data_IF_284526542750
#
_entry.id   IF_284526542750
#
_cell.length_a   1.000
_cell.length_b   1.000
_cell.length_c   1.000
_cell.angle_alpha   90.00
_cell.angle_beta   90.00
_cell.angle_gamma   90.00
#
_symmetry.space_group_name_H-M   'P 1'
#
loop_
_entity.id
_entity.type
_entity.pdbx_description
1 polymer ?
#
# COMPACT_ATOMS: atom_id res chain seq x y z
N UNK A 1 17.98 14.43 -10.42
CA UNK A 1 16.99 13.37 -10.11
C UNK A 1 16.02 12.97 -11.48
N UNK A 2 15.34 12.13 -11.16
CA UNK A 2 14.81 11.90 -12.61
C UNK A 2 13.11 12.28 -12.26
N UNK A 3 12.56 12.39 -13.00
CA UNK A 3 10.76 12.55 -13.56
C UNK A 3 10.48 11.43 -13.48
N UNK A 4 9.13 11.45 -13.02
CA UNK A 4 8.24 10.21 -12.43
C UNK A 4 7.07 10.96 -13.70
N UNK A 5 6.09 10.04 -14.11
CA UNK A 5 4.79 9.77 -14.52
C UNK A 5 4.16 10.26 -13.69
N UNK A 6 4.17 9.62 -12.91
CA UNK A 6 3.01 9.65 -11.25
C UNK A 6 4.21 8.96 -10.31
N UNK A 7 2.75 8.76 -8.87
CA UNK A 7 3.83 8.69 -7.67
C UNK A 7 3.74 6.92 -7.72
N UNK A 8 3.35 6.34 -8.55
CA UNK A 8 3.01 4.96 -8.64
C UNK A 8 4.58 4.35 -9.22
N UNK A 9 5.09 5.23 -10.21
CA UNK A 9 6.38 4.72 -10.98
C UNK A 9 7.64 5.04 -10.22
N UNK A 10 7.32 5.25 -8.69
CA UNK A 10 8.31 5.39 -7.52
C UNK A 10 7.94 4.29 -6.98
N UNK A 11 7.31 3.31 -6.80
CA UNK A 11 7.31 2.25 -5.76
C UNK A 11 8.14 1.04 -6.40
N UNK A 12 9.27 0.88 -5.33
CA UNK A 12 10.41 -0.10 -5.68
C UNK A 12 11.58 0.89 -5.22
N UNK A 13 12.76 -0.27 -5.56
CA UNK A 13 13.73 0.04 -6.09
C UNK A 13 14.51 1.16 -4.45
N UNK A 14 13.48 0.67 -3.05
CA UNK A 14 14.35 0.63 -1.81
C UNK A 14 15.70 0.51 -1.51
N UNK A 15 16.24 1.32 -0.94
CA UNK A 15 17.56 0.55 -0.13
C UNK A 15 17.51 -0.38 0.73
N UNK A 16 18.95 -0.90 0.81
CA UNK A 16 19.53 -1.63 1.42
C UNK A 16 20.74 -1.09 2.50
N UNK A 17 20.04 -1.01 3.46
CA UNK A 17 20.75 -0.54 4.57
C UNK A 17 21.66 -1.14 5.27
N UNK A 18 22.87 -1.33 5.45
CA UNK A 18 23.96 -1.48 6.58
C UNK A 18 23.14 -1.92 7.87
N UNK A 19 22.65 -2.78 8.96
CA UNK A 19 22.93 -3.25 10.19
C UNK A 19 24.22 -2.72 10.82
N UNK A 20 24.46 -1.75 11.68
CA UNK A 20 26.00 -1.81 12.18
C UNK A 20 26.72 -1.95 13.41
N UNK A 21 25.28 -1.48 14.54
CA UNK A 21 25.29 -1.38 15.98
C UNK A 21 24.88 -3.12 16.57
N UNK A 22 23.59 -3.35 16.22
CA UNK A 22 22.94 -4.59 16.38
C UNK A 22 23.83 -5.50 16.27
N UNK A 23 24.28 -6.26 14.66
CA UNK A 23 24.56 -6.60 14.46
C UNK A 23 26.33 -6.98 14.18
N UNK A 24 26.85 -6.24 16.03
CA UNK A 24 28.73 -6.12 15.55
C UNK A 24 28.97 -7.39 15.84
N UNK A 25 28.83 -8.18 16.19
CA UNK A 25 28.92 -9.64 16.91
C UNK A 25 28.93 -11.00 16.24
N UNK A 26 28.44 -10.67 14.86
CA UNK A 26 27.85 -11.91 14.12
C UNK A 26 28.72 -11.26 12.55
N UNK A 27 28.93 -12.70 13.01
CA UNK A 27 30.41 -12.88 11.49
C UNK A 27 30.29 -12.58 10.46
N UNK A 28 28.75 -11.76 9.50
CA UNK A 28 28.21 -11.56 8.68
C UNK A 28 27.25 -10.23 8.13
N UNK A 29 27.55 -9.99 6.91
CA UNK A 29 26.88 -8.92 6.36
C UNK A 29 25.09 -8.68 6.69
N UNK A 30 24.74 -8.21 7.43
CA UNK A 30 23.27 -7.67 7.66
C UNK A 30 22.67 -6.69 7.26
N UNK A 31 21.61 -6.46 6.24
CA UNK A 31 21.46 -5.79 5.50
C UNK A 31 19.44 -5.90 5.77
N UNK A 32 18.92 -4.01 5.77
CA UNK A 32 17.57 -4.51 6.39
C UNK A 32 17.20 -3.50 5.11
N UNK A 33 16.01 -4.48 4.01
CA UNK A 33 15.26 -4.36 3.01
C UNK A 33 14.41 -2.92 3.57
N UNK A 34 14.57 -1.69 2.98
CA UNK A 34 13.82 -0.58 3.99
C UNK A 34 12.54 -0.34 3.33
N UNK A 35 10.87 -1.03 3.32
CA UNK A 35 10.18 -0.72 2.20
C UNK A 35 9.01 0.38 2.77
N UNK A 36 9.65 1.26 3.60
CA UNK A 36 9.11 2.39 4.22
C UNK A 36 9.29 3.39 3.33
N UNK A 37 9.98 3.18 2.00
CA UNK A 37 10.66 4.10 1.05
C UNK A 37 9.29 4.35 0.14
N UNK A 38 8.32 3.67 -0.14
CA UNK A 38 7.35 3.45 -1.21
C UNK A 38 7.01 4.75 -0.70
N UNK A 39 5.49 5.02 -1.75
CA UNK A 39 5.13 6.58 -1.24
C UNK A 39 3.65 5.88 -0.43
N UNK A 40 3.26 4.73 -0.37
CA UNK A 40 2.18 4.30 0.86
C UNK A 40 2.69 4.46 1.94
N UNK A 41 4.41 4.49 2.25
CA UNK A 41 5.37 3.69 3.27
C UNK A 41 5.56 2.68 3.87
N UNK A 42 4.57 1.11 2.90
CA UNK A 42 4.86 -0.24 2.95
C UNK A 42 5.21 -0.69 1.91
N UNK A 43 5.96 -2.05 2.41
CA UNK A 43 6.24 -3.05 1.27
C UNK A 43 5.15 -3.03 0.68
N UNK A 44 3.75 -2.89 0.62
CA UNK A 44 1.95 -3.78 0.28
C UNK A 44 2.05 -2.75 -0.99
N UNK A 45 2.30 -1.53 -1.45
CA UNK A 45 2.04 -0.80 -2.45
C UNK A 45 2.45 -1.47 -3.76
N UNK A 46 4.05 -2.43 -3.63
CA UNK A 46 4.10 -3.14 -4.66
C UNK A 46 3.34 -4.11 -4.94
N UNK A 47 2.71 -4.93 -4.31
CA UNK A 47 1.89 -6.21 -4.17
C UNK A 47 0.05 -4.90 -4.72
N UNK A 48 -0.30 -4.42 -4.48
CA UNK A 48 -1.68 -3.46 -4.57
C UNK A 48 -1.57 -3.31 -6.05
N UNK A 49 -0.28 -2.81 -6.37
CA UNK A 49 0.01 -1.77 -7.81
C UNK A 49 -0.10 -3.26 -8.98
N UNK A 50 0.70 -3.94 -8.18
CA UNK A 50 0.25 -5.31 -9.16
C UNK A 50 -0.69 -5.68 -9.42
N UNK A 51 -1.41 -6.32 -8.19
CA UNK A 51 -2.50 -6.69 -8.23
C UNK A 51 -3.74 -6.24 -9.09
N UNK A 52 -3.75 -4.65 -9.27
CA UNK A 52 -4.38 -3.54 -9.89
C UNK A 52 -4.20 -3.81 -11.50
N UNK A 53 -2.94 -3.70 -11.82
CA UNK A 53 -2.11 -3.86 -13.56
C UNK A 53 -2.47 -5.53 -14.21
N UNK A 54 -2.29 -6.18 -12.98
CA UNK A 54 -3.38 -7.82 -13.69
C UNK A 54 -4.64 -8.02 -13.72
N UNK A 55 -5.70 -7.12 -12.78
CA UNK A 55 -7.13 -7.48 -13.25
C UNK A 55 -7.18 -6.96 -14.07
N UNK A 56 -6.92 -5.39 -14.69
CA UNK A 56 -7.07 -4.47 -15.59
C UNK A 56 -6.64 -5.40 -17.07
N UNK A 57 -5.13 -5.65 -17.01
CA UNK A 57 -4.77 -6.92 -18.17
C UNK A 57 -5.72 -8.06 -18.50
N UNK A 58 -6.43 -9.03 -17.50
CA UNK A 58 -7.43 -9.52 -17.65
C UNK A 58 -8.15 -9.55 -17.87
N UNK A 59 -8.96 -7.99 -17.91
CA UNK A 59 -10.36 -7.66 -18.33
C UNK A 59 -11.19 -7.81 -16.76
N UNK A 60 -10.61 -8.11 -15.76
CA UNK A 60 -11.88 -8.19 -15.04
C UNK A 60 -11.59 -6.47 -14.25
N UNK A 61 -11.12 -6.07 -14.42
CA UNK A 61 -11.19 -4.57 -13.66
C UNK A 61 -11.09 -3.19 -14.60
N UNK A 62 -12.50 -3.18 -15.34
CA UNK A 62 -13.17 -1.99 -15.98
C UNK A 62 -13.14 -0.81 -15.84
N UNK A 63 -12.25 0.15 -16.99
CA UNK A 63 -12.70 1.54 -16.28
C UNK A 63 -13.44 2.10 -15.43
N UNK A 64 -13.49 2.84 -14.14
CA UNK A 64 -13.96 3.67 -13.44
C UNK A 64 -14.78 2.58 -12.86
N UNK A 65 -14.28 0.98 -12.42
CA UNK A 65 -14.51 0.02 -11.57
C UNK A 65 -14.60 0.33 -10.02
N UNK A 66 -15.00 -0.55 -9.33
CA UNK A 66 -14.99 -0.55 -8.17
C UNK A 66 -14.19 -1.39 -7.34
N UNK A 67 -13.12 -1.31 -6.32
CA UNK A 67 -11.71 -2.40 -5.96
C UNK A 67 -12.68 -1.93 -4.22
N UNK A 68 -12.53 -3.74 -4.07
CA UNK A 68 -13.29 -3.76 -2.64
C UNK A 68 -12.32 -4.86 -1.69
N UNK A 69 -11.60 -4.39 -0.50
CA UNK A 69 -10.97 -4.94 0.04
C UNK A 69 -11.01 -5.10 1.52
N UNK A 70 -11.22 -5.91 2.04
CA UNK A 70 -10.74 -6.08 3.55
C UNK A 70 -9.55 -5.93 4.48
N UNK A 71 -8.87 -4.67 4.52
CA UNK A 71 -7.64 -4.53 5.40
C UNK A 71 -7.48 -4.13 6.85
N UNK A 72 -6.31 -3.75 7.52
CA UNK A 72 -6.19 -3.43 8.38
C UNK A 72 -4.87 -2.45 8.18
N UNK A 73 -5.24 -1.57 6.93
CA UNK A 73 -4.61 -0.36 6.97
C UNK A 73 -3.48 -0.10 5.44
N UNK A 74 -2.36 -1.04 5.41
CA UNK A 74 -1.64 -0.81 4.48
C UNK A 74 -1.50 -1.46 3.16
N UNK A 75 -1.93 -2.36 3.04
CA UNK A 75 -2.91 -2.60 1.77
C UNK A 75 -3.70 -2.06 1.25
N UNK A 76 -4.98 -1.44 1.63
CA UNK A 76 -5.57 -0.17 1.61
C UNK A 76 -5.19 0.68 1.04
N UNK A 77 -4.22 1.38 1.66
CA UNK A 77 -3.24 2.68 1.14
C UNK A 77 -2.69 2.43 -0.61
N UNK A 78 -1.64 1.05 -0.18
CA UNK A 78 -1.49 0.88 -1.83
C UNK A 78 -2.00 0.95 -2.96
N UNK A 79 -3.56 0.31 -2.46
CA UNK A 79 -4.77 0.27 -3.77
C UNK A 79 -5.39 1.57 -3.75
N UNK A 80 -5.60 2.55 -2.65
CA UNK A 80 -6.04 3.48 -2.40
C UNK A 80 -5.01 4.74 -3.81
N UNK A 81 -4.26 4.56 -3.44
CA UNK A 81 -3.16 5.86 -4.64
C UNK A 81 -3.34 5.16 -5.61
N UNK A 82 -3.47 4.00 -6.10
CA UNK A 82 -3.63 2.93 -7.32
C UNK A 82 -4.69 3.50 -7.98
N UNK A 83 -5.77 3.33 -7.09
CA UNK A 83 -7.13 3.79 -7.13
C UNK A 83 -7.41 4.96 -7.69
N UNK A 84 -6.68 5.99 -7.03
CA UNK A 84 -6.97 7.57 -7.32
C UNK A 84 -6.60 8.06 -8.60
N UNK A 85 -5.51 7.32 -8.91
CA UNK A 85 -4.40 8.11 -9.89
C UNK A 85 -5.19 7.16 -11.24
N UNK A 86 -5.46 6.01 -10.96
CA UNK A 86 -6.24 5.31 -12.47
C UNK A 86 -7.67 5.32 -12.56
N UNK A 87 -8.85 5.93 -11.41
CA UNK A 87 -9.54 6.62 -11.85
C UNK A 87 -10.67 5.33 -11.35
N UNK A 88 -10.63 4.44 -9.87
CA UNK A 88 -11.15 3.36 -9.82
C UNK A 88 -11.61 4.19 -8.27
N UNK A 89 -12.93 3.32 -7.68
CA UNK A 89 -13.44 3.78 -6.65
C UNK A 89 -12.50 2.41 -6.07
N UNK A 90 -12.82 3.13 -4.39
CA UNK A 90 -12.44 2.37 -3.16
C UNK A 90 -13.21 1.68 -2.30
N UNK A 91 -13.80 1.18 -1.60
CA UNK A 91 -14.53 0.55 -0.76
C UNK A 91 -13.53 -0.74 0.71
N UNK A 92 -13.29 -0.08 1.63
CA UNK A 92 -12.49 -1.01 2.51
C UNK A 92 -13.57 -1.13 3.40
N UNK A 93 -13.35 -2.13 3.89
CA UNK A 93 -13.77 -3.10 4.77
C UNK A 93 -12.91 -2.92 5.90
N UNK A 94 -13.09 -2.62 7.22
CA UNK A 94 -11.92 -2.80 8.33
C UNK A 94 -12.71 -2.98 9.83
N UNK A 95 -12.15 -3.24 10.57
CA UNK A 95 -12.54 -3.66 12.22
C UNK A 95 -12.49 -2.38 13.22
N UNK A 96 -13.38 -1.96 13.93
CA UNK A 96 -12.86 -1.04 15.38
C UNK A 96 -12.32 -1.14 16.15
N UNK A 97 -11.24 -1.98 15.92
CA UNK A 97 -9.90 -2.13 16.75
C UNK A 97 -8.73 -1.22 15.80
N UNK A 98 -9.00 -1.13 14.77
CA UNK A 98 -8.01 -0.08 13.69
C UNK A 98 -8.06 0.95 14.50
N UNK A 99 -6.77 2.00 13.89
CA UNK A 99 -7.05 3.09 13.96
C UNK A 99 -7.51 4.26 13.78
N UNK A 100 -8.17 5.41 14.47
CA UNK A 100 -8.73 6.21 13.74
C UNK A 100 -7.92 7.03 12.31
N UNK A 101 -6.27 7.35 12.78
CA UNK A 101 -5.71 7.69 11.69
C UNK A 101 -5.23 6.59 10.72
N UNK A 102 -5.56 5.59 10.63
CA UNK A 102 -6.16 4.70 9.61
C UNK A 102 -7.07 4.53 8.46
N UNK A 103 -8.02 4.87 8.90
CA UNK A 103 -9.63 5.12 8.73
C UNK A 103 -9.43 6.32 7.72
N UNK A 104 -8.93 7.61 8.17
CA UNK A 104 -8.88 8.87 7.79
C UNK A 104 -7.70 9.11 6.71
N UNK A 105 -6.55 8.18 6.90
CA UNK A 105 -6.02 7.97 5.65
C UNK A 105 -6.44 7.45 4.35
N UNK A 106 -7.31 6.21 4.95
CA UNK A 106 -7.70 6.45 3.48
C UNK A 106 -9.16 7.14 2.92
N UNK A 107 -9.73 7.32 4.08
CA UNK A 107 -10.87 8.60 3.21
C UNK A 107 -10.25 9.85 2.92
N UNK A 108 -9.24 9.95 3.27
CA UNK A 108 -8.28 11.29 2.55
C UNK A 108 -8.05 10.55 1.23
N UNK A 109 -7.94 9.59 1.10
CA UNK A 109 -7.41 9.13 -0.69
C UNK A 109 -8.68 9.61 -1.24
N UNK A 110 -10.13 9.25 -0.91
CA UNK A 110 -10.90 9.03 -1.14
C UNK A 110 -12.10 7.75 -1.39
N UNK A 111 -11.28 6.65 -0.91
CA UNK A 111 -12.12 5.56 -0.55
C UNK A 111 -13.28 5.79 0.54
N UNK A 112 -14.21 5.11 0.53
CA UNK A 112 -14.79 4.30 1.34
C UNK A 112 -14.91 3.66 2.26
N UNK A 113 -14.85 3.75 4.01
CA UNK A 113 -14.20 2.98 4.92
C UNK A 113 -15.72 2.32 5.50
N UNK A 114 -15.78 1.12 5.79
CA UNK A 114 -16.99 0.59 6.00
C UNK A 114 -16.09 0.05 7.35
N UNK A 115 -16.57 0.22 8.65
CA UNK A 115 -16.10 0.23 10.43
C UNK A 115 -17.06 -0.62 10.49
N UNK A 116 -16.33 -2.42 10.23
CA UNK A 116 -17.05 -3.36 11.23
C UNK A 116 -16.85 -3.64 12.57
N UNK A 117 -18.24 -3.85 13.00
CA UNK A 117 -18.44 -4.89 14.59
C UNK A 117 -17.21 -5.63 15.00
N UNK A 118 -16.04 -5.86 16.40
CA UNK A 118 -15.31 -6.41 16.41
C UNK A 118 -15.90 -7.57 17.58
N UNK A 119 -16.92 -8.17 17.14
CA UNK A 119 -18.07 -9.10 18.03
C UNK A 119 -17.43 -10.69 18.13
N UNK A 120 -16.14 -10.81 19.07
CA UNK A 120 -15.61 -12.30 19.76
C UNK A 120 -15.71 -12.39 20.82
#
# INVERSE_FOLDING_TARGET
MKIHENILTTIGNTPLVRLNRITKDIPATVLAKVETFNPGNSIKDRMALKMVEDAEKAGLLKPGGTIIEGTSGNTGMGLAIAAIIKGYKCIFTTTDKQSKEKVDALRAFGAEVIVCPTDV
#
